data_IF_986987585125
#
_entry.id   IF_986987585125
#
_cell.length_a   1.000
_cell.length_b   1.000
_cell.length_c   1.000
_cell.angle_alpha   90.00
_cell.angle_beta   90.00
_cell.angle_gamma   90.00
#
_symmetry.space_group_name_H-M   'P 1'
#
loop_
_entity.id
_entity.type
_entity.pdbx_description
1 polymer ?
#
# COMPACT_ATOMS: atom_id res chain seq x y z
N UNK A 1 39.24 0.69 -0.39
CA UNK A 1 38.18 -0.48 -0.46
C UNK A 1 37.07 -0.07 -0.92
N UNK A 2 36.44 -0.48 -1.96
CA UNK A 2 35.10 -0.31 -2.79
C UNK A 2 34.11 -1.28 -1.94
N UNK A 3 33.11 0.03 -1.27
CA UNK A 3 32.28 -0.33 -0.54
C UNK A 3 31.16 -0.63 -1.29
N UNK A 4 30.26 -1.87 -0.90
CA UNK A 4 29.13 -2.94 -1.38
C UNK A 4 29.28 -3.32 -2.91
N UNK A 5 30.11 -4.43 -3.01
CA UNK A 5 30.75 -4.87 -4.13
C UNK A 5 29.28 -6.25 -4.07
N UNK A 6 28.60 -6.29 -5.48
CA UNK A 6 27.63 -7.22 -5.62
C UNK A 6 28.14 -8.47 -5.77
N UNK A 7 26.92 -9.37 -5.23
CA UNK A 7 27.39 -10.85 -5.78
C UNK A 7 26.82 -11.55 -6.97
N UNK A 8 27.84 -11.69 -7.82
CA UNK A 8 27.65 -11.95 -9.66
C UNK A 8 27.02 -13.43 -9.86
N UNK A 9 26.56 -13.90 -8.54
CA UNK A 9 25.55 -14.98 -8.51
C UNK A 9 23.83 -15.15 -8.48
N UNK A 10 24.11 -13.65 -8.32
CA UNK A 10 22.40 -13.08 -7.98
C UNK A 10 21.98 -12.82 -9.41
N UNK A 11 23.31 -12.75 -10.74
CA UNK A 11 22.43 -12.64 -12.16
C UNK A 11 22.33 -13.57 -13.01
N UNK A 12 22.08 -15.02 -11.84
CA UNK A 12 22.00 -16.58 -12.58
C UNK A 12 20.86 -16.77 -12.19
N UNK A 13 20.29 -15.69 -11.23
CA UNK A 13 18.53 -16.57 -10.88
C UNK A 13 17.45 -15.32 -11.80
N UNK A 14 16.28 -15.68 -12.00
CA UNK A 14 15.14 -15.48 -12.54
C UNK A 14 14.82 -13.75 -12.11
N UNK A 15 14.86 -13.10 -12.61
CA UNK A 15 14.17 -11.79 -12.50
C UNK A 15 12.96 -11.12 -12.28
N UNK A 16 12.50 -10.84 -11.21
CA UNK A 16 11.02 -10.46 -10.57
C UNK A 16 10.44 -9.92 -12.45
N UNK A 17 10.78 -9.01 -13.14
CA UNK A 17 10.53 -8.12 -14.16
C UNK A 17 11.19 -8.34 -15.08
N UNK A 18 11.46 -8.87 -16.56
CA UNK A 18 12.11 -8.26 -17.43
C UNK A 18 11.61 -7.96 -18.68
N UNK A 19 12.24 -7.61 -19.52
CA UNK A 19 12.10 -6.94 -21.07
C UNK A 19 11.16 -8.27 -21.80
N UNK A 20 10.29 -7.60 -22.37
CA UNK A 20 9.44 -9.10 -23.02
C UNK A 20 8.58 -10.07 -22.51
N UNK A 21 8.69 -9.89 -21.58
CA UNK A 21 7.50 -10.58 -20.59
C UNK A 21 8.39 -12.01 -20.27
N UNK A 22 9.59 -11.56 -19.75
CA UNK A 22 10.64 -12.90 -19.81
C UNK A 22 10.89 -13.15 -18.77
N UNK A 23 10.25 -12.07 -17.79
CA UNK A 23 11.01 -12.62 -15.67
C UNK A 23 9.51 -13.07 -15.37
N UNK A 24 9.65 -13.56 -13.73
CA UNK A 24 8.62 -14.39 -13.05
C UNK A 24 7.22 -13.57 -13.67
N UNK A 25 6.95 -12.15 -13.43
CA UNK A 25 5.72 -11.91 -13.41
C UNK A 25 5.81 -11.01 -14.47
N UNK A 26 4.68 -10.85 -15.44
CA UNK A 26 4.60 -10.49 -16.97
C UNK A 26 4.29 -8.76 -16.48
N UNK A 27 4.11 -8.52 -15.26
CA UNK A 27 3.73 -6.89 -15.35
C UNK A 27 4.14 -6.57 -13.66
N UNK A 28 4.60 -4.98 -13.63
CA UNK A 28 4.97 -4.86 -12.24
C UNK A 28 4.26 -2.90 -12.44
N UNK A 29 3.74 -3.02 -11.50
CA UNK A 29 3.55 -1.21 -11.12
C UNK A 29 4.17 -0.71 -9.45
N UNK A 30 4.26 0.83 -9.97
CA UNK A 30 4.78 1.39 -8.78
C UNK A 30 3.09 1.42 -7.99
N UNK A 31 3.06 2.10 -6.65
CA UNK A 31 1.88 2.61 -6.16
C UNK A 31 1.45 4.24 -6.22
N UNK A 32 0.27 4.04 -6.04
CA UNK A 32 -0.39 5.59 -6.20
C UNK A 32 0.48 6.76 -5.78
N UNK A 33 0.57 7.87 -6.49
CA UNK A 33 1.53 9.09 -6.16
C UNK A 33 0.03 9.97 -6.72
N UNK A 34 -0.17 11.06 -5.12
CA UNK A 34 -1.09 11.85 -5.43
C UNK A 34 -0.44 13.31 -5.60
N UNK A 35 0.76 13.45 -4.73
CA UNK A 35 1.49 14.75 -5.38
C UNK A 35 1.24 15.91 -4.90
N UNK A 36 -0.39 15.83 -3.50
CA UNK A 36 -1.19 16.28 -2.68
C UNK A 36 -2.09 15.53 -1.68
N UNK A 37 -1.02 14.66 -0.57
CA UNK A 37 -1.53 13.49 0.13
C UNK A 37 -2.32 14.49 0.73
N UNK A 38 -2.19 15.34 1.75
CA UNK A 38 -2.97 15.75 3.00
C UNK A 38 -5.06 16.26 2.54
N UNK A 39 -4.94 16.47 1.05
CA UNK A 39 -6.23 16.78 0.32
C UNK A 39 -6.57 15.42 -0.03
N UNK A 40 -6.26 14.40 -0.76
CA UNK A 40 -6.35 13.48 -1.43
C UNK A 40 -6.68 11.95 -0.55
N UNK A 41 -5.82 12.09 0.89
CA UNK A 41 -6.03 11.31 2.21
C UNK A 41 -6.82 11.69 3.54
N UNK A 42 -7.66 10.67 3.45
CA UNK A 42 -7.87 10.89 5.63
C UNK A 42 -8.17 9.75 5.74
N UNK A 43 -8.71 9.89 7.04
CA UNK A 43 -9.26 8.66 8.21
C UNK A 43 -10.36 9.06 7.94
N UNK A 44 -11.34 10.32 8.04
CA UNK A 44 -12.47 10.27 7.69
C UNK A 44 -13.08 10.04 6.50
N UNK A 45 -13.81 9.51 5.70
CA UNK A 45 -14.53 9.82 4.50
C UNK A 45 -15.53 10.85 4.47
N UNK A 46 -15.96 11.46 5.20
CA UNK A 46 -16.92 11.94 4.99
C UNK A 46 -16.15 13.80 5.11
N UNK A 47 -14.72 13.87 5.69
CA UNK A 47 -14.21 14.86 5.81
C UNK A 47 -13.49 15.13 4.58
N UNK A 48 -12.65 13.86 4.12
CA UNK A 48 -12.61 13.77 2.89
C UNK A 48 -13.16 14.12 1.42
N UNK A 49 -14.55 13.36 1.84
CA UNK A 49 -15.96 14.23 0.34
C UNK A 49 -15.89 15.35 0.93
N UNK A 50 -16.16 16.09 1.97
CA UNK A 50 -16.28 18.01 1.49
C UNK A 50 -15.31 18.29 1.09
N UNK A 51 -13.99 18.16 1.56
CA UNK A 51 -13.04 19.19 1.06
C UNK A 51 -12.41 18.60 -0.21
N UNK A 52 -13.24 17.47 -0.98
CA UNK A 52 -12.60 16.80 -2.44
C UNK A 52 -13.86 17.60 -3.33
N UNK A 53 -15.13 18.20 -2.57
CA UNK A 53 -16.25 18.90 -2.88
C UNK A 53 -16.04 20.30 -3.26
N UNK A 54 -15.35 20.80 -2.14
CA UNK A 54 -14.69 22.64 -2.77
C UNK A 54 -13.65 22.36 -3.47
N UNK A 55 -12.49 21.32 -3.25
CA UNK A 55 -11.47 21.24 -4.49
C UNK A 55 -12.22 21.36 -5.95
N UNK A 56 -13.23 20.42 -6.09
CA UNK A 56 -13.81 20.15 -7.45
C UNK A 56 -14.52 21.72 -7.60
N UNK A 57 -15.37 22.29 -7.29
CA UNK A 57 -15.98 23.63 -7.59
C UNK A 57 -14.73 24.59 -7.58
N UNK A 58 -13.82 24.63 -7.02
CA UNK A 58 -12.87 25.66 -7.27
C UNK A 58 -12.02 25.52 -8.31
N UNK A 59 -11.45 23.87 -8.33
CA UNK A 59 -10.80 23.72 -9.53
C UNK A 59 -11.82 24.42 -10.74
N UNK A 60 -13.45 23.44 -11.44
CA UNK A 60 -13.84 24.13 -12.16
C UNK A 60 -14.47 25.31 -12.39
N UNK A 61 -14.39 26.72 -11.35
CA UNK A 61 -14.34 27.88 -11.29
C UNK A 61 -13.09 28.21 -12.18
N UNK A 62 -11.82 27.69 -11.76
CA UNK A 62 -10.40 28.35 -12.60
C UNK A 62 -10.75 27.88 -14.01
N UNK A 63 -11.71 27.01 -14.50
CA UNK A 63 -11.45 26.57 -15.73
C UNK A 63 -12.21 27.43 -16.63
N UNK A 64 -13.63 27.20 -15.71
CA UNK A 64 -14.32 28.61 -16.67
C UNK A 64 -13.53 29.90 -16.71
N UNK A 65 -13.03 30.37 -15.45
CA UNK A 65 -12.06 31.88 -15.91
C UNK A 65 -11.01 32.09 -17.18
N UNK A 66 -10.64 30.34 -16.88
CA UNK A 66 -9.53 30.26 -18.21
C UNK A 66 -10.26 30.29 -19.44
N UNK A 67 -10.88 29.29 -19.46
CA UNK A 67 -11.84 29.72 -20.64
C UNK A 67 -12.13 31.16 -21.57
N UNK A 68 -12.70 31.71 -20.29
CA UNK A 68 -12.68 33.17 -20.70
C UNK A 68 -11.49 33.90 -21.01
N UNK A 69 -10.54 33.98 -20.37
CA UNK A 69 -9.04 34.50 -20.45
C UNK A 69 -8.74 34.29 -21.69
N UNK A 70 -8.72 32.69 -22.32
CA UNK A 70 -8.52 32.45 -23.50
C UNK A 70 -9.36 32.57 -24.35
N UNK A 71 -10.69 33.46 -24.84
CA UNK A 71 -11.60 33.92 -25.50
C UNK A 71 -10.78 34.85 -26.44
N UNK A 72 -10.98 33.92 -27.77
CA UNK A 72 -10.44 35.20 -28.80
C UNK A 72 -8.97 35.41 -29.23
N UNK A 73 -8.47 34.64 -27.95
CA UNK A 73 -6.46 34.31 -28.74
C UNK A 73 -6.46 32.99 -29.10
N UNK A 74 -5.54 33.04 -29.71
CA UNK A 74 -4.71 32.00 -30.98
C UNK A 74 -4.21 31.13 -29.51
N UNK A 75 -4.15 29.79 -29.67
CA UNK A 75 -3.76 29.09 -28.87
C UNK A 75 -2.34 28.81 -28.03
N UNK A 76 -1.56 30.02 -29.18
CA UNK A 76 0.17 29.85 -29.02
C UNK A 76 -0.04 31.38 -28.05
N UNK A 77 -1.35 31.83 -27.90
CA UNK A 77 -0.73 33.29 -26.90
C UNK A 77 -1.98 32.91 -25.39
N UNK A 78 -2.02 31.66 -25.15
CA UNK A 78 -2.98 30.85 -24.32
C UNK A 78 -1.96 31.34 -22.73
N UNK A 79 -2.50 31.62 -21.37
CA UNK A 79 -2.01 31.86 -20.55
C UNK A 79 -1.12 30.72 -20.04
N UNK A 80 0.17 30.75 -19.36
CA UNK A 80 0.62 29.48 -18.34
C UNK A 80 -0.74 29.56 -17.47
N UNK A 81 -0.90 28.33 -17.40
CA UNK A 81 -2.05 26.96 -15.90
C UNK A 81 -1.38 27.90 -15.16
N UNK A 82 0.02 27.43 -14.59
CA UNK A 82 0.61 27.61 -13.10
C UNK A 82 0.44 28.98 -12.74
N UNK A 83 0.98 29.90 -13.85
CA UNK A 83 0.96 31.63 -13.05
C UNK A 83 -0.72 31.81 -13.19
N UNK A 84 -1.59 31.70 -14.55
CA UNK A 84 -2.90 31.90 -14.16
C UNK A 84 -3.62 31.58 -12.84
N UNK A 85 -3.79 30.15 -12.58
CA UNK A 85 -4.22 29.79 -11.64
C UNK A 85 -4.43 30.31 -10.21
N UNK A 86 -5.23 30.28 -9.44
CA UNK A 86 -5.31 31.28 -8.21
C UNK A 86 -4.85 29.99 -6.60
N UNK A 87 -3.52 30.00 -6.37
CA UNK A 87 -3.33 29.42 -5.53
C UNK A 87 -3.66 29.55 -3.72
N UNK A 88 -4.80 28.33 -3.59
CA UNK A 88 -5.11 28.59 -2.14
C UNK A 88 -5.05 26.88 -1.25
N UNK A 89 -3.93 26.50 -0.51
CA UNK A 89 -3.82 26.02 -0.06
C UNK A 89 -4.38 25.27 1.40
N UNK A 90 -5.40 26.08 1.67
CA UNK A 90 -6.70 25.97 2.55
C UNK A 90 -7.74 25.48 1.88
N UNK A 91 -7.94 25.00 0.08
CA UNK A 91 -8.75 24.53 -0.98
C UNK A 91 -8.01 23.40 -0.97
N UNK A 92 -6.25 23.35 -2.23
CA UNK A 92 -6.26 22.24 -2.57
C UNK A 92 -4.77 22.70 -3.17
N UNK A 93 -3.95 21.73 -3.27
CA UNK A 93 -2.78 21.31 -4.12
C UNK A 93 -2.60 21.61 -5.55
N UNK A 94 -1.65 22.47 -6.59
CA UNK A 94 -2.18 22.23 -7.75
C UNK A 94 -0.26 21.60 -8.22
N UNK A 95 -0.19 20.70 -7.16
CA UNK A 95 1.04 19.86 -7.29
C UNK A 95 0.75 18.37 -8.29
N UNK A 96 1.76 18.03 -8.76
CA UNK A 96 1.68 16.97 -10.12
C UNK A 96 0.97 17.92 -11.45
N UNK A 97 0.91 16.54 -12.58
CA UNK A 97 1.03 16.80 -13.70
C UNK A 97 -0.43 16.67 -14.35
N UNK A 98 -1.16 15.50 -13.72
CA UNK A 98 -2.41 15.03 -14.26
C UNK A 98 -3.34 16.04 -14.69
N UNK A 99 -3.64 17.29 -13.88
CA UNK A 99 -4.49 18.34 -13.83
C UNK A 99 -4.71 18.93 -15.12
N UNK A 100 -3.65 19.08 -15.69
CA UNK A 100 -3.32 20.34 -16.76
C UNK A 100 -4.02 19.79 -17.63
N UNK A 101 -3.44 18.76 -18.43
CA UNK A 101 -4.82 18.26 -19.74
C UNK A 101 -6.00 18.85 -19.62
N UNK A 102 -6.58 17.80 -18.30
CA UNK A 102 -8.07 18.16 -18.71
C UNK A 102 -8.34 19.74 -18.02
N UNK A 103 -7.73 20.60 -17.70
CA UNK A 103 -7.73 22.12 -17.54
C UNK A 103 -7.56 22.74 -18.58
N UNK A 104 -6.70 22.39 -19.68
CA UNK A 104 -6.73 23.03 -20.62
C UNK A 104 -7.48 22.69 -22.16
N UNK A 105 -8.14 21.55 -21.90
CA UNK A 105 -9.41 20.91 -22.54
C UNK A 105 -10.59 21.39 -21.91
N UNK A 106 -10.29 22.31 -20.91
CA UNK A 106 -11.60 22.85 -20.36
C UNK A 106 -12.57 21.57 -19.76
N UNK A 107 -12.41 20.91 -19.36
CA UNK A 107 -13.03 19.59 -19.13
C UNK A 107 -13.71 20.14 -17.37
N UNK A 108 -14.82 20.28 -17.28
CA UNK A 108 -15.14 20.00 -16.21
C UNK A 108 -14.85 18.93 -14.88
N UNK A 109 -14.66 18.80 -13.81
CA UNK A 109 -14.74 17.67 -13.11
C UNK A 109 -15.89 17.47 -12.29
N UNK A 110 -16.61 16.44 -12.08
CA UNK A 110 -17.89 15.88 -11.26
C UNK A 110 -17.54 15.60 -10.24
N UNK A 111 -17.90 15.39 -8.84
CA UNK A 111 -18.11 14.77 -7.72
C UNK A 111 -18.38 13.12 -8.13
N UNK A 112 -17.73 11.93 -7.46
CA UNK A 112 -18.15 11.30 -8.07
C UNK A 112 -18.30 9.93 -6.42
N UNK A 113 -19.08 9.48 -6.09
CA UNK A 113 -18.77 8.70 -4.40
C UNK A 113 -17.95 7.53 -5.10
N UNK A 114 -18.18 6.94 -5.76
CA UNK A 114 -17.38 5.77 -6.49
C UNK A 114 -16.01 5.69 -6.37
N UNK A 115 -15.51 7.10 -6.37
CA UNK A 115 -14.01 7.48 -6.24
C UNK A 115 -13.23 7.92 -5.29
N UNK A 116 -14.11 6.62 -3.80
CA UNK A 116 -13.33 7.28 -2.81
C UNK A 116 -13.48 5.39 -1.94
N UNK A 117 -12.17 4.96 -2.03
CA UNK A 117 -11.51 3.70 -1.82
C UNK A 117 -10.97 3.77 -0.43
N UNK A 118 -10.14 2.65 0.04
CA UNK A 118 -9.47 2.43 0.82
C UNK A 118 -8.05 2.27 0.22
N UNK A 119 -6.84 2.44 1.01
CA UNK A 119 -5.19 2.38 -0.13
C UNK A 119 -4.72 2.13 1.41
N UNK A 120 -3.75 1.04 0.94
CA UNK A 120 -2.61 0.86 2.29
C UNK A 120 -1.79 2.00 2.12
N UNK A 121 -1.80 3.12 2.86
CA UNK A 121 -0.68 4.69 3.32
C UNK A 121 0.14 3.98 3.30
N UNK A 122 0.18 3.55 4.73
CA UNK A 122 1.35 2.99 5.26
C UNK A 122 1.70 1.60 6.08
N UNK A 123 2.86 0.99 6.04
CA UNK A 123 2.62 -0.32 6.65
C UNK A 123 1.54 -0.13 7.91
N UNK A 124 0.65 -1.42 8.23
CA UNK A 124 -0.68 -1.57 8.76
C UNK A 124 -1.67 -0.14 8.91
N UNK A 125 -1.66 0.67 7.84
CA UNK A 125 -2.05 1.67 7.97
C UNK A 125 -3.29 2.10 6.87
N UNK A 126 -4.40 1.78 7.03
CA UNK A 126 -5.53 2.34 5.67
C UNK A 126 -5.47 3.76 6.08
N UNK A 127 -6.12 4.51 4.88
CA UNK A 127 -6.87 5.47 4.60
C UNK A 127 -8.07 5.79 3.41
N UNK A 128 -8.92 6.43 3.42
CA UNK A 128 -9.83 6.47 2.39
C UNK A 128 -8.53 7.49 1.49
N UNK A 129 -8.79 7.36 0.07
CA UNK A 129 -8.06 7.68 -0.99
C UNK A 129 -9.11 7.98 -2.02
N UNK A 130 -9.20 9.59 -2.09
CA UNK A 130 -9.78 10.13 -3.76
C UNK A 130 -9.11 9.43 -5.01
N UNK A 131 -9.41 8.67 -5.54
CA UNK A 131 -9.02 7.78 -6.86
C UNK A 131 -9.62 8.29 -8.42
N UNK A 132 -9.48 9.85 -8.53
CA UNK A 132 -9.49 10.47 -9.23
C UNK A 132 -8.07 10.55 -10.16
N UNK A 133 -7.99 10.27 -11.76
CA UNK A 133 -6.55 11.03 -12.92
C UNK A 133 -6.55 12.10 -12.47
N UNK A 134 -7.80 12.95 -12.17
CA UNK A 134 -6.68 14.43 -12.18
C UNK A 134 -6.29 15.08 -11.62
N UNK A 135 -6.78 14.53 -10.20
CA UNK A 135 -6.00 14.79 -8.93
C UNK A 135 -5.32 13.97 -7.99
N UNK A 136 -4.57 12.63 -8.64
CA UNK A 136 -3.70 11.90 -8.36
C UNK A 136 -2.19 12.44 -9.50
N UNK A 137 -1.24 12.43 -9.21
CA UNK A 137 -0.10 12.53 -10.23
C UNK A 137 0.24 11.17 -11.07
N UNK A 138 -0.30 10.03 -10.70
CA UNK A 138 0.12 9.27 -11.14
C UNK A 138 -0.68 7.76 -10.28
N UNK A 139 -1.13 6.84 -11.67
CA UNK A 139 -1.46 5.16 -10.74
C UNK A 139 -0.65 4.36 -11.46
N UNK A 140 0.25 5.00 -12.39
CA UNK A 140 0.85 3.88 -12.61
C UNK A 140 -0.22 2.96 -13.72
N UNK A 141 0.42 1.16 -13.38
CA UNK A 141 -0.02 0.16 -13.90
C UNK A 141 -1.14 -0.62 -13.09
N UNK A 142 -1.39 0.74 -11.22
CA UNK A 142 -1.82 -0.28 -10.66
C UNK A 142 -3.48 -0.61 -10.92
N UNK A 143 -4.00 -0.17 -11.68
CA UNK A 143 -5.60 0.32 -11.87
C UNK A 143 -5.91 -0.99 -13.05
N UNK A 144 -4.78 -1.85 -13.16
CA UNK A 144 -4.44 -3.13 -14.15
C UNK A 144 -4.55 -3.98 -12.90
N UNK A 145 -4.43 -4.04 -11.54
CA UNK A 145 -4.17 -4.61 -10.89
C UNK A 145 -5.89 -4.53 -9.72
N UNK A 146 -6.14 -3.60 -9.74
CA UNK A 146 -7.63 -2.97 -9.03
C UNK A 146 -8.20 -2.37 -9.83
N UNK A 147 -9.07 -2.35 -10.63
CA UNK A 147 -9.84 -1.85 -11.99
C UNK A 147 -11.40 -1.18 -11.32
N UNK A 148 -11.98 -1.91 -10.22
CA UNK A 148 -12.97 -1.57 -9.37
C UNK A 148 -12.75 -1.80 -8.16
N UNK A 149 -13.56 -1.02 -7.10
CA UNK A 149 -13.42 -1.49 -5.66
C UNK A 149 -13.68 -2.48 -5.58
N UNK A 150 -14.26 -3.79 -5.93
CA UNK A 150 -14.82 -4.72 -5.65
C UNK A 150 -14.04 -5.97 -6.01
N UNK A 151 -12.48 -5.45 -6.71
CA UNK A 151 -11.72 -6.08 -7.40
C UNK A 151 -10.92 -7.09 -6.39
N UNK A 152 -11.02 -8.16 -6.15
CA UNK A 152 -10.38 -9.05 -5.37
C UNK A 152 -8.95 -9.66 -6.34
N UNK A 153 -7.53 -9.09 -5.80
CA UNK A 153 -6.42 -9.16 -6.10
C UNK A 153 -5.77 -9.28 -4.74
N UNK A 154 -4.20 -9.52 -5.07
CA UNK A 154 -3.18 -9.86 -3.74
C UNK A 154 -2.39 -9.22 -4.48
N UNK A 155 -1.47 -8.38 -4.29
CA UNK A 155 -0.30 -7.77 -4.96
C UNK A 155 0.65 -7.86 -3.19
N UNK A 156 2.28 -8.81 -4.14
CA UNK A 156 3.49 -8.49 -3.04
C UNK A 156 3.99 -7.24 -3.04
N UNK A 157 4.22 -6.13 -2.72
CA UNK A 157 4.61 -4.97 -2.16
C UNK A 157 6.47 -4.90 -1.65
N UNK A 158 7.42 -4.60 -2.58
CA UNK A 158 8.54 -4.44 -2.13
C UNK A 158 9.00 -2.92 -2.46
N UNK A 159 9.96 -2.51 -0.87
CA UNK A 159 10.94 -1.20 -1.22
C UNK A 159 11.28 -0.64 -2.86
N UNK A 160 11.54 0.20 -2.95
CA UNK A 160 12.19 0.62 -4.17
C UNK A 160 13.41 0.88 -4.16
N UNK A 161 14.21 1.27 -5.63
CA UNK A 161 15.53 0.98 -5.52
C UNK A 161 16.00 2.05 -5.04
N UNK A 162 17.49 2.02 -4.77
CA UNK A 162 17.76 3.14 -3.86
C UNK A 162 17.25 3.30 -2.32
N UNK A 163 16.63 2.65 -1.71
CA UNK A 163 16.42 2.94 -0.08
C UNK A 163 17.41 3.00 0.74
N UNK A 164 17.36 3.68 1.86
CA UNK A 164 18.16 3.33 2.67
C UNK A 164 18.20 2.79 3.98
N UNK A 165 16.60 2.69 4.38
CA UNK A 165 15.89 1.38 5.39
C UNK A 165 16.01 -0.03 5.31
N UNK A 166 16.60 -0.29 4.49
CA UNK A 166 16.92 -1.78 4.03
C UNK A 166 15.72 -2.12 3.28
N UNK A 167 15.94 -3.52 2.58
CA UNK A 167 14.88 -4.29 1.99
C UNK A 167 13.89 -4.64 2.96
N UNK A 168 12.35 -4.54 2.30
CA UNK A 168 11.15 -4.81 3.09
C UNK A 168 10.10 -5.57 2.11
N UNK A 169 9.35 -6.23 2.30
CA UNK A 169 8.22 -6.63 1.39
C UNK A 169 6.92 -6.45 2.77
N UNK A 170 6.04 -6.56 2.16
CA UNK A 170 4.77 -6.81 2.57
C UNK A 170 3.60 -6.94 1.59
N UNK A 171 2.67 -7.68 1.83
CA UNK A 171 1.55 -8.15 0.91
C UNK A 171 0.29 -7.77 0.83
N UNK A 172 -0.48 -6.85 0.01
CA UNK A 172 -1.57 -6.46 -0.08
C UNK A 172 -2.95 -6.81 -0.68
N UNK A 173 -3.96 -6.99 -0.32
CA UNK A 173 -5.55 -6.94 -0.88
C UNK A 173 -5.96 -5.62 -1.68
N UNK A 174 -5.82 -4.65 -1.48
CA UNK A 174 -5.91 -3.18 -1.84
C UNK A 174 -4.72 -2.42 -2.48
N UNK A 175 -5.29 -1.14 -2.84
CA UNK A 175 -4.23 -0.38 -3.87
C UNK A 175 -3.16 0.38 -2.42
N UNK A 176 -2.01 0.46 -3.08
CA UNK A 176 -1.14 1.22 -2.48
C UNK A 176 -0.73 2.37 -2.47
N UNK A 177 -0.21 3.38 -1.67
CA UNK A 177 0.44 4.34 -2.13
C UNK A 177 1.91 4.75 -2.73
N UNK A 178 2.95 5.03 -2.73
CA UNK A 178 4.04 4.98 -3.49
C UNK A 178 4.87 4.98 -2.25
N UNK A 179 4.48 6.00 -1.19
CA UNK A 179 5.71 6.14 -0.01
C UNK A 179 5.42 5.10 1.16
N UNK A 180 3.94 3.87 1.28
CA UNK A 180 3.96 2.80 1.82
C UNK A 180 5.33 2.02 2.17
N UNK A 181 6.41 1.95 1.51
CA UNK A 181 7.25 1.83 1.26
C UNK A 181 8.33 2.33 0.27
N UNK A 182 9.31 2.73 1.20
CA UNK A 182 10.55 3.99 0.93
C UNK A 182 11.30 3.46 -0.51
N UNK A 183 11.41 4.79 -1.30
CA UNK A 183 11.74 4.86 -2.24
C UNK A 183 11.62 4.42 -3.81
N UNK A 184 9.81 4.10 -3.31
CA UNK A 184 8.55 4.74 -4.24
C UNK A 184 7.71 2.29 -4.08
N UNK A 185 7.16 2.44 -3.10
CA UNK A 185 6.43 0.91 -3.31
C UNK A 185 6.88 0.54 -4.59
N UNK A 186 6.95 -0.60 -4.95
CA UNK A 186 7.31 -1.66 -6.18
C UNK A 186 6.37 -2.76 -6.06
N UNK A 187 5.19 -3.15 -6.70
CA UNK A 187 3.74 -3.81 -6.80
C UNK A 187 4.04 -5.10 -7.74
N UNK A 188 3.98 -6.35 -7.00
CA UNK A 188 3.72 -7.53 -8.31
C UNK A 188 2.46 -8.54 -8.03
N UNK A 189 1.60 -8.26 -8.54
CA UNK A 189 -0.13 -8.75 -8.62
C UNK A 189 0.46 -10.25 -8.52
N UNK A 190 -0.63 -10.82 -7.96
CA UNK A 190 -1.22 -12.23 -8.42
C UNK A 190 -1.93 -12.25 -9.94
N UNK A 191 -2.64 -11.28 -10.05
CA UNK A 191 -3.80 -11.28 -11.42
C UNK A 191 -3.43 -9.63 -11.57
N UNK A 192 -3.61 -9.96 -13.17
CA UNK A 192 -3.96 -8.67 -13.84
C UNK A 192 -5.36 -8.53 -14.53
N UNK A 193 -6.08 -7.57 -15.22
CA UNK A 193 -7.61 -7.21 -15.55
C UNK A 193 -7.12 -6.45 -16.25
N UNK A 194 -7.59 -7.15 -17.78
CA UNK A 194 -8.01 -5.85 -19.10
C UNK A 194 -9.23 -5.80 -19.30
N UNK A 195 -9.16 -4.83 -20.36
CA UNK A 195 -10.43 -4.14 -20.23
C UNK A 195 -10.82 -4.63 -21.58
N UNK A 196 -12.00 -5.21 -22.09
CA UNK A 196 -12.61 -6.10 -23.21
C UNK A 196 -13.32 -5.29 -24.02
N UNK A 197 -13.30 -3.67 -23.63
CA UNK A 197 -13.94 -2.84 -24.54
C UNK A 197 -12.83 -2.55 -25.64
N UNK A 198 -11.55 -2.48 -25.33
CA UNK A 198 -10.15 -2.25 -26.15
C UNK A 198 -10.80 -3.34 -27.39
N UNK A 199 -10.53 -4.54 -27.03
CA UNK A 199 -11.11 -5.49 -28.26
C UNK A 199 -11.99 -5.20 -28.91
N UNK A 200 -13.13 -4.80 -29.08
CA UNK A 200 -15.01 -4.70 -29.41
C UNK A 200 -14.91 -3.73 -29.81
N UNK A 201 -16.04 -3.39 -30.92
CA UNK A 201 -16.13 -2.34 -32.07
C UNK A 201 -17.47 -1.51 -31.33
N UNK A 202 -17.51 -0.37 -30.78
CA UNK A 202 -18.05 0.70 -29.63
C UNK A 202 -19.93 0.49 -29.27
N UNK A 203 -20.41 -0.68 -30.05
CA UNK A 203 -22.07 -0.73 -30.50
C UNK A 203 -22.31 -1.61 -29.44
N UNK A 204 -21.53 -2.35 -28.51
CA UNK A 204 -22.48 -3.00 -27.49
C UNK A 204 -22.19 -2.32 -25.94
N UNK A 205 -21.75 -1.11 -26.09
CA UNK A 205 -21.72 -0.70 -24.81
C UNK A 205 -22.96 0.11 -23.72
N UNK A 206 -24.08 0.07 -24.80
CA UNK A 206 -25.36 0.97 -24.22
C UNK A 206 -26.74 0.38 -24.29
N UNK A 207 -26.23 -1.33 -23.75
CA UNK A 207 -27.49 -2.33 -23.10
C UNK A 207 -27.61 -2.77 -21.78
N UNK A 208 -26.28 -2.62 -21.04
CA UNK A 208 -26.32 -3.31 -20.04
C UNK A 208 -26.48 -2.00 -19.37
N UNK A 209 -26.89 -2.74 -17.67
CA UNK A 209 -26.92 -2.28 -16.18
C UNK A 209 -25.28 -1.72 -15.47
N UNK A 210 -24.96 -1.33 -14.59
CA UNK A 210 -24.03 -0.80 -13.88
C UNK A 210 -23.27 -1.83 -13.16
N UNK A 211 -23.61 -2.87 -12.79
CA UNK A 211 -23.74 -4.30 -11.55
C UNK A 211 -23.08 -5.29 -13.00
N UNK A 212 -23.84 -5.74 -13.99
CA UNK A 212 -23.51 -6.68 -14.92
C UNK A 212 -22.47 -5.98 -15.88
N UNK A 213 -22.12 -5.04 -16.27
CA UNK A 213 -21.20 -4.52 -16.38
C UNK A 213 -18.99 -4.48 -15.84
N UNK A 214 -19.59 -4.94 -14.84
CA UNK A 214 -18.20 -4.54 -14.16
C UNK A 214 -17.40 -6.35 -14.33
N UNK A 215 -18.49 -7.36 -14.14
CA UNK A 215 -17.67 -8.52 -14.33
C UNK A 215 -17.75 -8.86 -15.36
N UNK A 216 -18.33 -8.22 -16.45
CA UNK A 216 -18.11 -8.54 -17.96
C UNK A 216 -17.33 -7.69 -18.59
N UNK A 217 -17.24 -6.91 -17.92
CA UNK A 217 -15.87 -5.52 -18.86
C UNK A 217 -14.56 -6.37 -18.35
N UNK A 218 -14.14 -6.56 -17.46
CA UNK A 218 -12.47 -7.07 -17.22
C UNK A 218 -12.32 -8.73 -17.57
N UNK A 219 -10.98 -9.21 -18.56
CA UNK A 219 -10.52 -10.58 -17.99
C UNK A 219 -9.31 -10.60 -17.02
N UNK A 220 -9.99 -11.29 -16.06
CA UNK A 220 -8.51 -11.84 -15.34
C UNK A 220 -7.34 -12.54 -16.06
N UNK A 221 -6.06 -12.31 -15.59
CA UNK A 221 -5.03 -13.40 -15.90
C UNK A 221 -3.67 -13.08 -14.88
N UNK A 222 -3.30 -14.64 -14.82
CA UNK A 222 -2.08 -15.25 -13.96
C UNK A 222 -1.39 -13.56 -14.39
N UNK A 223 -0.71 -13.20 -13.19
CA UNK A 223 0.69 -11.99 -13.14
C UNK A 223 1.88 -12.97 -13.80
N UNK A 224 1.85 -14.33 -13.01
CA UNK A 224 3.06 -15.21 -13.13
C UNK A 224 3.23 -15.76 -14.95
N UNK A 225 4.04 -15.46 -15.06
CA UNK A 225 4.19 -15.60 -16.68
C UNK A 225 4.29 -17.20 -16.81
N UNK A 226 4.07 -17.69 -17.73
CA UNK A 226 4.35 -19.22 -18.47
C UNK A 226 5.75 -19.69 -18.25
N UNK A 227 6.75 -18.48 -18.49
CA UNK A 227 7.96 -19.10 -18.69
C UNK A 227 8.44 -19.02 -16.88
N UNK A 228 8.11 -18.31 -16.03
CA UNK A 228 8.25 -18.26 -14.55
C UNK A 228 7.85 -19.73 -14.79
N UNK A 229 6.51 -20.19 -14.54
CA UNK A 229 5.82 -21.35 -14.46
C UNK A 229 7.08 -22.50 -14.78
N UNK A 230 7.01 -21.94 -16.04
CA UNK A 230 8.05 -23.26 -16.76
C UNK A 230 9.44 -23.64 -16.28
N UNK A 231 9.92 -22.23 -15.75
CA UNK A 231 11.44 -22.28 -14.98
C UNK A 231 11.01 -23.23 -13.90
N UNK A 232 10.14 -22.67 -12.71
CA UNK A 232 10.44 -23.57 -11.20
C UNK A 232 9.68 -25.32 -11.69
N UNK A 233 9.05 -25.67 -13.08
CA UNK A 233 8.66 -27.07 -13.33
C UNK A 233 9.87 -27.58 -14.05
N UNK A 234 10.67 -27.11 -14.31
CA UNK A 234 11.55 -28.02 -15.23
C UNK A 234 12.67 -28.03 -13.66
N UNK A 235 12.90 -26.83 -12.64
CA UNK A 235 13.68 -27.40 -11.77
C UNK A 235 13.48 -28.59 -10.64
N UNK A 236 12.02 -28.66 -10.82
CA UNK A 236 11.25 -29.68 -9.79
C UNK A 236 10.25 -30.73 -10.54
N UNK A 237 10.74 -31.23 -11.56
CA UNK A 237 9.75 -32.19 -12.79
C UNK A 237 9.00 -33.17 -11.81
N UNK A 238 9.18 -33.56 -10.51
CA UNK A 238 8.67 -34.50 -10.12
C UNK A 238 7.08 -33.82 -8.90
N UNK A 239 7.15 -32.68 -9.02
CA UNK A 239 6.17 -31.54 -8.48
C UNK A 239 5.04 -31.36 -9.28
N UNK A 240 4.29 -30.75 -8.60
CA UNK A 240 3.09 -30.20 -9.69
C UNK A 240 3.00 -28.53 -9.07
N UNK A 241 3.83 -28.21 -9.34
CA UNK A 241 3.52 -26.61 -9.39
C UNK A 241 2.66 -25.51 -10.05
N UNK A 242 1.84 -24.83 -9.56
CA UNK A 242 1.19 -24.05 -9.85
C UNK A 242 1.75 -22.28 -10.25
N UNK A 243 1.40 -21.25 -10.61
CA UNK A 243 1.16 -20.38 -10.35
C UNK A 243 1.34 -19.13 -8.72
N UNK A 244 -0.03 -19.57 -8.07
CA UNK A 244 -0.06 -19.38 -6.82
C UNK A 244 1.07 -19.49 -5.78
N UNK A 245 1.16 -20.94 -6.43
CA UNK A 245 2.12 -21.60 -5.21
C UNK A 245 3.97 -20.99 -5.69
N UNK A 246 4.03 -20.11 -6.82
CA UNK A 246 5.39 -19.51 -7.22
C UNK A 246 5.42 -18.39 -6.18
N UNK A 247 4.02 -17.55 -6.41
CA UNK A 247 3.39 -16.38 -5.96
C UNK A 247 4.26 -16.28 -4.49
N UNK A 248 3.61 -17.10 -3.58
CA UNK A 248 3.61 -17.67 -2.37
C UNK A 248 5.05 -17.53 -1.59
N UNK A 249 6.03 -19.03 -2.45
CA UNK A 249 7.25 -19.28 -2.42
C UNK A 249 8.30 -17.72 -2.62
N UNK A 250 7.80 -16.69 -3.88
CA UNK A 250 7.83 -15.56 -3.63
C UNK A 250 8.18 -14.86 -2.44
N UNK A 251 7.19 -14.70 -2.03
CA UNK A 251 6.73 -14.06 -1.12
C UNK A 251 7.65 -14.71 0.66
N UNK A 252 7.58 -16.17 0.51
CA UNK A 252 8.07 -16.82 1.85
C UNK A 252 9.96 -16.34 1.58
N UNK A 253 10.31 -16.09 0.19
CA UNK A 253 11.51 -16.28 0.06
C UNK A 253 12.49 -14.64 0.74
N UNK A 254 11.65 -13.97 0.28
CA UNK A 254 11.70 -12.35 0.58
C UNK A 254 12.24 -12.29 2.03
N UNK A 255 11.06 -13.06 2.68
CA UNK A 255 11.53 -13.05 4.31
C UNK A 255 12.68 -13.68 4.83
N UNK A 256 13.25 -14.54 4.45
CA UNK A 256 14.44 -15.51 4.40
C UNK A 256 15.16 -14.11 5.00
N UNK A 257 15.79 -14.42 6.14
CA UNK A 257 17.27 -13.77 6.57
C UNK A 257 18.49 -14.29 5.98
N UNK A 258 18.53 -15.25 5.60
CA UNK A 258 19.70 -15.82 4.81
C UNK A 258 19.97 -14.86 3.62
N UNK A 259 18.51 -14.96 2.39
CA UNK A 259 18.68 -14.07 1.45
C UNK A 259 18.91 -12.78 1.33
N UNK A 260 17.71 -12.20 2.65
CA UNK A 260 18.14 -10.98 2.70
C UNK A 260 19.57 -9.81 3.12
N UNK A 261 20.41 -10.97 4.00
CA UNK A 261 21.58 -10.41 4.30
C UNK A 261 22.40 -10.90 3.26
N UNK A 262 22.64 -12.15 2.55
CA UNK A 262 23.43 -12.36 1.68
C UNK A 262 23.33 -11.30 0.16
N UNK A 263 22.22 -10.96 -0.06
CA UNK A 263 22.04 -9.84 -1.23
C UNK A 263 21.66 -8.36 -0.60
N UNK A 264 22.20 -8.42 0.07
CA UNK A 264 21.37 -7.29 0.72
C UNK A 264 22.33 -5.64 0.10
N UNK A 265 23.57 -5.63 -0.76
CA UNK A 265 23.68 -5.17 -1.54
C UNK A 265 23.00 -5.08 -2.87
N UNK A 266 22.71 -6.11 -3.12
CA UNK A 266 22.24 -6.12 -4.78
C UNK A 266 20.75 -5.88 -4.36
N UNK A 267 19.83 -6.05 -3.07
CA UNK A 267 18.36 -5.60 -3.39
C UNK A 267 18.65 -4.03 -2.74
N UNK A 268 19.24 -3.30 -2.66
CA UNK A 268 19.66 -2.37 -2.59
C UNK A 268 19.47 -1.18 -3.86
N UNK A 269 20.53 -2.16 -5.23
CA UNK A 269 20.45 -1.86 -6.28
C UNK A 269 19.91 -1.72 -7.58
N UNK A 270 19.17 -3.24 -7.48
CA UNK A 270 18.94 -3.19 -8.25
C UNK A 270 17.43 -4.57 -7.98
N UNK A 271 16.22 -5.23 -8.70
CA UNK A 271 15.48 -5.75 -8.30
C UNK A 271 15.23 -7.14 -7.67
N UNK A 272 14.75 -7.74 -6.55
CA UNK A 272 15.07 -9.33 -6.32
C UNK A 272 15.41 -10.14 -7.40
N UNK A 273 15.61 -11.07 -7.32
CA UNK A 273 15.90 -12.10 -8.63
C UNK A 273 15.84 -13.10 -8.10
N UNK A 274 14.61 -14.39 -8.23
CA UNK A 274 14.15 -16.00 -7.20
C UNK A 274 14.82 -16.72 -7.82
N UNK A 275 15.47 -16.88 -7.14
CA UNK A 275 16.35 -18.46 -7.13
C UNK A 275 15.23 -19.53 -6.63
N UNK A 276 15.65 -20.84 -7.40
CA UNK A 276 14.77 -21.88 -7.27
C UNK A 276 15.81 -22.45 -6.01
N UNK A 277 15.51 -23.28 -4.73
CA UNK A 277 16.10 -23.46 -3.66
C UNK A 277 16.82 -25.58 -4.48
N UNK A 278 17.43 -25.57 -4.21
CA UNK A 278 17.66 -27.24 -4.62
C UNK A 278 16.64 -28.11 -4.16
N UNK A 279 16.20 -28.29 -3.33
CA UNK A 279 15.38 -29.49 -2.69
C UNK A 279 13.27 -29.08 -3.05
N UNK A 280 12.77 -29.62 -3.44
CA UNK A 280 11.62 -29.46 -3.68
C UNK A 280 11.01 -29.17 -2.47
N UNK A 281 11.06 -29.78 -1.26
CA UNK A 281 10.78 -30.12 0.02
C UNK A 281 10.90 -28.50 0.62
N UNK A 282 12.61 -27.56 0.14
CA UNK A 282 12.53 -26.32 0.47
C UNK A 282 11.73 -24.97 -0.32
N UNK A 283 11.14 -25.68 -1.29
CA UNK A 283 10.48 -24.65 -2.04
C UNK A 283 8.78 -24.95 -1.85
N UNK A 284 8.78 -26.27 -1.14
CA UNK A 284 7.57 -25.96 -0.28
C UNK A 284 7.13 -25.58 0.77
N UNK A 285 8.09 -25.39 1.43
CA UNK A 285 8.22 -24.81 3.16
C UNK A 285 8.28 -23.39 2.77
N UNK A 286 9.04 -22.66 1.82
CA UNK A 286 9.33 -21.36 1.42
C UNK A 286 7.50 -21.15 0.79
N UNK A 287 6.69 -21.90 -0.10
CA UNK A 287 5.57 -21.38 -0.66
C UNK A 287 4.58 -21.58 0.52
N UNK A 288 4.46 -22.41 1.59
CA UNK A 288 3.73 -22.52 2.74
C UNK A 288 4.07 -21.10 3.54
N UNK A 289 5.35 -21.04 3.94
CA UNK A 289 5.57 -19.93 4.78
C UNK A 289 5.42 -18.78 4.28
N UNK A 290 5.58 -18.59 3.07
CA UNK A 290 4.61 -17.46 2.43
C UNK A 290 3.16 -16.92 2.43
N UNK A 291 2.27 -18.48 2.37
CA UNK A 291 0.98 -18.36 2.77
C UNK A 291 0.58 -17.91 4.21
N UNK A 292 1.01 -18.55 5.13
CA UNK A 292 1.30 -18.12 6.32
C UNK A 292 1.56 -16.53 6.46
N UNK A 293 2.74 -16.31 6.09
CA UNK A 293 2.79 -14.97 6.35
C UNK A 293 1.80 -13.83 5.80
N UNK A 294 1.23 -14.25 4.58
CA UNK A 294 0.18 -14.10 3.97
C UNK A 294 -1.16 -13.76 4.83
N UNK A 295 -1.44 -14.57 5.51
CA UNK A 295 -2.84 -14.80 6.08
C UNK A 295 -2.24 -13.85 7.05
N UNK A 296 -1.42 -13.64 8.05
CA UNK A 296 -1.01 -12.91 9.09
C UNK A 296 -1.00 -11.29 8.83
N UNK A 297 -0.33 -11.11 7.83
CA UNK A 297 -0.15 -9.19 6.85
C UNK A 297 -1.32 -9.08 6.39
N UNK A 298 -2.37 -10.11 5.61
CA UNK A 298 -3.28 -9.42 5.02
C UNK A 298 -5.08 -9.30 6.36
N UNK A 299 -4.85 -10.13 7.17
CA UNK A 299 -5.58 -10.25 8.30
C UNK A 299 -4.96 -9.73 9.77
N UNK A 300 -4.38 -8.59 9.33
CA UNK A 300 -3.79 -7.52 10.92
C UNK A 300 -4.65 -6.86 11.11
N UNK A 301 -6.15 -6.49 10.63
CA UNK A 301 -6.98 -5.87 11.79
C UNK A 301 -8.06 -6.56 12.14
N UNK A 302 -8.00 -7.99 12.26
CA UNK A 302 -8.95 -8.84 12.41
C UNK A 302 -8.89 -10.30 13.41
N UNK A 303 -7.05 -10.15 13.32
CA UNK A 303 -6.75 -11.24 14.41
C UNK A 303 -6.71 -10.86 15.88
N UNK A 304 -6.68 -11.96 16.27
CA UNK A 304 -6.76 -11.53 17.79
C UNK A 304 -6.15 -11.15 18.67
N UNK A 305 -6.27 -10.02 19.26
CA UNK A 305 -5.75 -9.16 20.05
C UNK A 305 -4.66 -9.91 20.88
N UNK A 306 -3.19 -9.45 21.12
CA UNK A 306 -2.32 -9.53 21.90
C UNK A 306 -2.85 -9.41 23.45
N UNK A 307 -2.79 -10.53 24.51
CA UNK A 307 -3.39 -10.07 26.04
C UNK A 307 -2.24 -9.58 26.87
N UNK A 308 -2.41 -8.37 26.23
CA UNK A 308 -1.30 -7.31 27.25
C UNK A 308 -1.97 -6.81 28.67
N UNK A 309 -0.94 -6.72 29.30
CA UNK A 309 -1.46 -6.44 30.47
C UNK A 309 -1.74 -4.62 30.52
N UNK A 310 -2.68 -4.39 30.83
CA UNK A 310 -3.30 -2.94 30.84
C UNK A 310 -3.26 -2.33 31.94
N UNK A 311 -2.64 -1.60 32.27
CA UNK A 311 -2.91 -0.08 33.21
C UNK A 311 -3.52 0.87 33.10
N UNK A 312 -4.88 1.15 33.70
CA UNK A 312 -6.24 1.49 33.81
C UNK A 312 -6.36 2.53 34.80
N UNK A 313 -5.31 2.85 35.75
CA UNK A 313 -5.44 3.27 36.79
C UNK A 313 -6.44 3.06 37.77
N UNK A 314 -7.70 3.72 38.24
CA UNK A 314 -8.43 2.98 39.30
C UNK A 314 -9.82 2.20 38.32
N UNK A 315 -9.76 2.23 37.08
CA UNK A 315 -10.97 2.10 36.03
C UNK A 315 -10.44 0.45 35.81
N UNK A 316 -11.48 -0.56 35.35
CA UNK A 316 -11.23 -1.67 34.91
C UNK A 316 -11.78 -1.11 33.14
N UNK A 317 -11.57 -1.97 32.36
CA UNK A 317 -11.75 -2.02 31.10
C UNK A 317 -13.29 -1.87 30.56
N UNK A 318 -14.18 -2.45 31.37
CA UNK A 318 -15.57 -2.70 31.51
C UNK A 318 -16.16 -1.02 31.99
N UNK A 319 -15.29 -0.56 32.41
CA UNK A 319 -15.90 1.06 33.43
C UNK A 319 -15.22 1.91 31.90
N UNK A 320 -14.53 1.94 30.65
CA UNK A 320 -14.07 2.79 29.69
C UNK A 320 -14.96 3.26 28.87
N UNK A 321 -15.17 4.64 28.61
CA UNK A 321 -16.22 5.20 27.58
C UNK A 321 -15.24 4.90 26.46
N UNK A 322 -15.88 5.59 24.79
CA UNK A 322 -15.50 5.59 23.94
C UNK A 322 -14.40 6.69 24.16
N UNK A 323 -15.12 7.91 24.50
CA UNK A 323 -13.91 8.90 25.26
C UNK A 323 -12.83 8.59 25.57
N UNK A 324 -12.44 7.60 26.37
CA UNK A 324 -11.22 7.22 27.06
C UNK A 324 -10.36 5.92 26.07
N UNK A 325 -10.70 6.19 24.94
CA UNK A 325 -10.13 5.29 24.15
C UNK A 325 -9.39 6.11 22.85
N UNK A 326 -9.81 7.78 23.23
CA UNK A 326 -9.19 8.33 22.43
C UNK A 326 -7.87 9.24 21.90
N UNK A 327 -7.21 8.92 20.99
CA UNK A 327 -5.57 8.84 20.98
C UNK A 327 -5.40 10.26 20.52
N UNK A 328 -4.56 11.00 20.85
CA UNK A 328 -3.47 11.93 20.18
C UNK A 328 -2.11 11.60 19.46
N UNK A 329 -1.60 10.82 20.29
CA UNK A 329 -0.52 10.32 20.05
C UNK A 329 0.05 9.18 21.48
N UNK A 330 0.50 8.17 20.62
CA UNK A 330 1.00 6.94 21.30
C UNK A 330 2.63 7.07 21.75
N UNK A 331 3.42 6.91 22.51
CA UNK A 331 4.79 6.70 22.84
C UNK A 331 5.38 6.18 24.01
N UNK A 332 6.12 5.61 23.76
CA UNK A 332 7.19 4.64 25.22
C UNK A 332 6.99 5.55 25.72
N UNK A 333 6.68 5.15 27.31
CA UNK A 333 7.05 5.42 28.75
C UNK A 333 8.18 6.17 28.78
N UNK A 334 9.46 5.59 28.09
CA UNK A 334 10.73 6.20 28.69
C UNK A 334 11.49 5.67 26.90
N UNK A 335 12.66 6.58 26.31
CA UNK A 335 12.95 6.05 25.26
C UNK A 335 14.27 5.00 24.76
N UNK A 336 13.89 3.94 25.92
CA UNK A 336 14.75 2.73 26.01
C UNK A 336 13.70 1.66 26.40
N UNK A 337 12.70 2.08 27.01
CA UNK A 337 11.69 1.32 27.13
C UNK A 337 10.62 0.41 26.75
N UNK A 338 10.98 -0.34 25.50
CA UNK A 338 9.97 -1.03 24.50
C UNK A 338 8.67 -2.14 25.33
N UNK A 339 9.18 -2.12 26.13
CA UNK A 339 7.80 -3.24 27.14
C UNK A 339 6.78 -2.43 27.63
N UNK A 340 6.95 -0.72 27.33
CA UNK A 340 5.51 0.10 28.13
C UNK A 340 5.15 1.12 26.96
N UNK A 341 4.38 1.21 26.57
CA UNK A 341 3.73 2.11 25.83
C UNK A 341 2.70 2.58 26.49
N UNK A 342 2.42 3.84 26.22
CA UNK A 342 1.70 5.42 26.78
C UNK A 342 0.70 4.83 25.83
N UNK A 343 -0.47 4.89 25.68
CA UNK A 343 -1.41 4.68 24.34
C UNK A 343 -2.04 6.28 24.92
N UNK A 344 -2.97 6.70 26.03
CA UNK A 344 -2.91 7.99 26.28
C UNK A 344 -3.01 7.97 27.95
N UNK A 345 -3.49 9.39 28.05
CA UNK A 345 -4.03 9.81 29.82
C UNK A 345 -4.21 8.51 30.91
N UNK A 346 -5.00 7.79 30.10
CA UNK A 346 -6.17 6.65 30.55
C UNK A 346 -5.51 5.35 30.71
N UNK A 347 -5.28 4.95 29.31
CA UNK A 347 -4.19 3.41 29.06
C UNK A 347 -3.08 3.60 29.06
N UNK A 348 -2.21 2.67 29.70
CA UNK A 348 -1.04 2.05 29.24
C UNK A 348 -0.62 0.73 29.21
N UNK A 349 0.02 0.40 28.36
CA UNK A 349 0.20 -1.18 27.72
C UNK A 349 1.16 -1.28 28.17
N UNK A 350 1.55 -2.60 29.04
CA UNK A 350 2.60 -2.95 29.83
C UNK A 350 2.84 -4.51 29.40
N UNK A 351 4.09 -4.91 29.93
CA UNK A 351 4.71 -6.14 29.47
C UNK A 351 4.59 -6.76 27.58
N UNK A 352 4.81 -5.66 27.17
CA UNK A 352 4.92 -6.06 25.78
C UNK A 352 6.44 -6.95 25.33
N UNK A 353 5.74 -7.92 24.60
CA UNK A 353 7.45 -8.38 24.54
C UNK A 353 8.15 -8.28 23.46
N UNK A 354 9.52 -7.83 23.62
CA UNK A 354 10.40 -7.03 23.61
C UNK A 354 10.60 -7.79 21.69
N UNK A 355 10.96 -8.74 21.09
CA UNK A 355 10.86 -9.52 20.06
C UNK A 355 9.51 -9.40 19.66
N UNK A 356 8.20 -8.40 19.60
CA UNK A 356 7.23 -8.07 19.10
C UNK A 356 8.16 -6.82 18.02
N UNK A 357 8.93 -5.68 18.63
CA UNK A 357 9.47 -4.91 17.57
C UNK A 357 10.86 -5.63 16.77
N UNK A 358 10.62 -6.66 16.65
CA UNK A 358 11.70 -7.88 15.48
C UNK A 358 11.63 -7.38 13.94
N UNK A 359 10.18 -7.83 14.25
CA UNK A 359 9.68 -7.32 12.89
C UNK A 359 9.66 -6.35 12.32
N UNK A 360 10.83 -5.59 11.61
CA UNK A 360 10.68 -4.42 11.02
C UNK A 360 10.28 -4.32 9.30
N UNK A 361 9.61 -3.67 9.17
CA UNK A 361 9.15 -3.09 7.44
C UNK A 361 9.30 -1.64 7.44
N UNK A 362 9.94 -1.35 6.08
CA UNK A 362 10.33 -0.26 6.33
C UNK A 362 11.06 1.02 6.77
N UNK A 363 11.63 -0.13 8.09
CA UNK A 363 12.70 0.69 8.53
C UNK A 363 12.21 1.20 9.93
N UNK A 364 11.23 0.68 10.27
CA UNK A 364 10.61 0.91 11.75
C UNK A 364 10.24 -0.56 12.37
N UNK A 365 9.71 -1.14 13.34
CA UNK A 365 8.71 -1.89 13.71
C UNK A 365 7.87 -1.79 13.14
N UNK A 366 7.11 -2.59 13.10
CA UNK A 366 5.60 -3.01 12.96
C UNK A 366 4.71 -1.90 13.92
N UNK A 367 4.69 -2.40 15.34
CA UNK A 367 4.15 -1.69 16.20
C UNK A 367 4.64 -0.37 16.33
N UNK A 368 5.69 0.77 15.64
CA UNK A 368 6.17 1.42 16.04
C UNK A 368 5.64 2.57 14.63
N UNK A 369 4.91 1.77 13.87
CA UNK A 369 4.04 2.28 12.45
C UNK A 369 3.10 2.37 13.32
N UNK A 370 2.39 1.84 13.64
CA UNK A 370 0.56 1.96 14.29
C UNK A 370 0.98 3.18 15.50
N UNK A 371 1.84 3.04 16.17
CA UNK A 371 2.30 4.51 17.17
C UNK A 371 1.95 6.00 16.01
N UNK A 372 2.86 5.43 14.94
CA UNK A 372 3.10 7.20 14.37
C UNK A 372 1.79 7.17 13.96
N UNK A 373 1.38 6.10 13.37
CA UNK A 373 0.09 6.64 12.24
C UNK A 373 -0.95 6.78 13.09
N UNK A 374 -1.65 5.77 14.05
CA UNK A 374 -3.00 5.92 15.24
C UNK A 374 -2.58 6.96 16.03
N UNK A 375 -3.05 8.61 15.73
CA UNK A 375 -3.24 9.78 16.11
C UNK A 375 -3.31 10.76 15.43
N UNK A 376 -3.35 11.65 16.02
CA UNK A 376 -3.49 13.28 15.34
C UNK A 376 -2.41 14.14 14.68
N UNK A 377 -2.53 14.67 13.56
CA UNK A 377 -1.57 14.88 12.81
C UNK A 377 -2.60 16.20 12.34
N UNK A 378 -1.41 17.24 11.82
CA UNK A 378 -2.29 18.38 11.23
C UNK A 378 -1.18 18.63 10.06
N UNK A 379 -1.26 18.76 8.86
CA UNK A 379 -0.67 19.34 7.78
C UNK A 379 -0.42 21.06 8.02
N UNK A 380 0.65 21.43 8.15
CA UNK A 380 1.23 22.75 8.66
C UNK A 380 0.30 24.18 7.34
N UNK A 381 0.81 23.43 6.30
CA UNK A 381 0.10 24.42 5.13
C UNK A 381 -1.12 25.02 4.90
N UNK A 382 -1.88 23.47 4.78
CA UNK A 382 -3.25 23.49 4.51
C UNK A 382 -4.31 23.60 6.07
N UNK A 383 -3.63 23.52 7.07
CA UNK A 383 -4.19 23.37 8.33
C UNK A 383 -5.29 22.12 8.36
N UNK A 384 -4.98 21.13 7.58
CA UNK A 384 -6.08 19.95 7.35
C UNK A 384 -5.59 18.86 8.78
N UNK A 385 -6.69 18.58 9.47
CA UNK A 385 -6.37 17.78 10.48
C UNK A 385 -6.61 16.54 9.99
N UNK A 386 -5.86 15.42 10.30
CA UNK A 386 -5.85 13.85 9.92
C UNK A 386 -5.66 12.92 11.41
N UNK A 387 -7.10 12.70 11.68
CA UNK A 387 -7.47 12.15 12.88
C UNK A 387 -7.68 10.57 12.69
N UNK A 388 -6.60 9.58 13.49
CA UNK A 388 -7.06 8.30 13.33
C UNK A 388 -8.41 8.01 13.94
N UNK A 389 -8.51 8.90 14.98
CA UNK A 389 -9.60 8.14 16.09
C UNK A 389 -11.53 8.14 14.86
N UNK A 390 -10.98 9.33 13.99
CA UNK A 390 -12.32 9.26 12.76
C UNK A 390 -12.41 7.89 12.03
N UNK A 391 -11.55 7.13 12.01
CA UNK A 391 -11.19 5.54 11.08
C UNK A 391 -12.26 4.62 12.27
N UNK A 392 -11.69 4.79 13.34
CA UNK A 392 -12.19 4.07 14.16
C UNK A 392 -13.67 3.93 14.89
N UNK A 393 -14.22 5.01 14.77
CA UNK A 393 -15.77 5.81 14.71
C UNK A 393 -15.85 5.44 13.15
N UNK A 394 -16.10 5.66 12.33
CA UNK A 394 -16.71 6.14 10.95
C UNK A 394 -16.67 4.81 9.89
N UNK A 395 -15.39 4.25 10.29
CA UNK A 395 -15.10 2.83 9.31
C UNK A 395 -15.81 1.72 10.10
N UNK A 396 -14.65 1.84 11.40
CA UNK A 396 -14.57 0.27 12.58
C UNK A 396 -16.06 0.62 13.22
N UNK A 397 -16.37 1.26 13.31
CA UNK A 397 -17.57 1.77 14.46
C UNK A 397 -17.53 1.63 16.09
N UNK A 398 -16.01 1.41 15.71
CA UNK A 398 -15.28 0.84 17.05
C UNK A 398 -14.22 1.81 18.09
N UNK A 399 -14.46 2.57 18.92
CA UNK A 399 -13.73 3.53 19.13
C UNK A 399 -12.45 2.56 20.33
N UNK A 400 -12.61 1.70 20.35
CA UNK A 400 -11.28 0.94 21.13
C UNK A 400 -10.46 0.16 19.70
N UNK A 401 -10.53 0.46 18.52
CA UNK A 401 -9.83 0.26 17.08
C UNK A 401 -8.35 0.39 17.25
N UNK A 402 -7.98 1.54 17.72
CA UNK A 402 -6.52 2.03 17.38
C UNK A 402 -5.74 1.52 18.83
N UNK A 403 -6.42 1.28 19.96
CA UNK A 403 -5.66 0.34 21.12
C UNK A 403 -5.54 -1.57 20.45
N UNK A 404 -6.76 -1.51 19.71
CA UNK A 404 -7.01 -2.84 19.44
C UNK A 404 -5.93 -2.95 18.48
N UNK A 405 -6.22 -2.51 17.48
CA UNK A 405 -4.78 -2.90 16.36
C UNK A 405 -3.28 -2.67 16.60
N UNK A 406 -3.54 -1.66 17.90
CA UNK A 406 -1.76 -1.64 18.19
C UNK A 406 -1.47 -3.56 18.83
N UNK A 407 -2.72 -4.02 19.59
CA UNK A 407 -2.64 -5.46 20.13
C UNK A 407 -2.70 -6.16 19.72
N UNK A 408 -3.31 -6.46 17.86
CA UNK A 408 -3.01 -7.15 16.98
C UNK A 408 -1.84 -7.13 16.27
N UNK A 409 -1.49 -6.31 15.70
CA UNK A 409 0.02 -5.83 15.36
C UNK A 409 0.87 -6.63 16.16
N UNK A 410 0.88 -6.40 17.35
CA UNK A 410 1.92 -7.25 18.52
C UNK A 410 1.22 -9.10 17.79
N UNK A 411 0.19 -10.00 18.05
CA UNK A 411 0.30 -11.01 17.51
C UNK A 411 1.00 -11.34 16.27
N UNK A 412 0.16 -10.65 15.22
CA UNK A 412 1.03 -10.25 13.78
C UNK A 412 2.29 -10.45 13.76
N UNK A 413 3.42 -9.44 14.72
CA UNK A 413 4.85 -9.60 14.56
C UNK A 413 5.66 -10.83 15.31
N UNK A 414 5.05 -11.11 16.23
CA UNK A 414 5.47 -12.22 16.61
C UNK A 414 5.05 -13.71 16.12
N UNK A 415 3.84 -14.04 15.37
CA UNK A 415 3.60 -14.87 14.66
C UNK A 415 4.64 -14.68 13.37
N UNK A 416 5.05 -13.82 12.94
CA UNK A 416 5.45 -13.56 11.56
C UNK A 416 7.02 -13.84 11.94
N UNK A 417 7.54 -13.46 13.34
CA UNK A 417 8.99 -13.68 13.27
C UNK A 417 8.83 -15.12 13.75
N UNK A 418 8.15 -15.74 14.28
CA UNK A 418 8.09 -17.28 14.54
C UNK A 418 8.38 -18.29 13.32
N UNK A 419 7.83 -17.41 12.32
CA UNK A 419 7.40 -18.12 10.83
C UNK A 419 9.12 -17.66 10.44
N UNK A 420 9.39 -16.69 10.01
CA UNK A 420 10.73 -16.62 9.40
C UNK A 420 11.98 -17.15 10.14
N UNK A 421 12.19 -17.12 11.09
CA UNK A 421 12.86 -17.93 12.08
C UNK A 421 12.65 -19.07 12.24
N UNK A 422 11.72 -19.48 11.40
CA UNK A 422 11.46 -21.22 11.29
C UNK A 422 11.77 -22.07 9.80
N UNK A 423 12.34 -20.68 9.04
CA UNK A 423 12.20 -20.99 7.58
C UNK A 423 13.60 -21.77 7.37
N UNK A 424 13.54 -22.83 6.22
CA UNK A 424 14.68 -23.36 5.44
C UNK A 424 16.09 -22.71 5.60
N UNK A 425 17.17 -23.37 5.70
CA UNK A 425 18.36 -22.19 5.76
C UNK A 425 18.63 -22.34 3.81
N UNK A 426 18.84 -21.24 3.54
CA UNK A 426 18.71 -20.79 2.05
C UNK A 426 20.22 -22.19 1.12
N UNK A 427 19.95 -22.78 0.66
CA UNK A 427 20.83 -23.82 -0.16
C UNK A 427 20.44 -23.88 -1.75
N UNK A 428 20.83 -22.96 -2.55
CA UNK A 428 20.92 -22.41 -4.00
C UNK A 428 21.68 -22.93 -4.90
#
# INVERSE_FOLDING_TARGET
MPINQRDDSFDNYLNLIAEKNNGLFSVSSLGVVTGRDAWNYDYSVNKLKNRTSKALSFFNAEIERYKLACSNLDPSQYPDMMEFVKKDLSITSWGGRSWKSPFKRHILQKFNENQFRINLYRPFTKQYHFNSTVFNHSFYSIRSFFPTIDTENLTICITGLGGKKGFSTIISNIILDLNALEAGAQCFPLYVYEDKSLDSNADDLFSQTDAEIAESKYTRKDSISDIGLKHFQAAYPTETINKEDIFYYVYGLLHSEDYRSRYADNLTKELPRIPCVKKAEDFWAFSKAGRDLAYWHLNYETVEPYKAKLDLGSKSLKQLEDKDFYVTKMKFAKKDQKDTVVYNNAITIREIPVEAYDYIVNGKSALEWVMERQGVSTHKDSGIVNDANDWAIETMGDAKYPLELFLRVITVSLETMKIVRSLPKLDI
#
